data_IF_580713817466
#
_entry.id   IF_580713817466
#
_cell.length_a   1.000
_cell.length_b   1.000
_cell.length_c   1.000
_cell.angle_alpha   90.00
_cell.angle_beta   90.00
_cell.angle_gamma   90.00
#
_symmetry.space_group_name_H-M   'P 1'
#
loop_
_entity.id
_entity.type
_entity.pdbx_description
1 polymer ?
#
# COMPACT_ATOMS: atom_id res chain seq x y z
N UNK A 1 27.88 -33.67 -30.87
CA UNK A 1 26.41 -34.19 -30.24
C UNK A 1 26.15 -33.32 -28.48
N UNK A 2 27.38 -34.29 -28.21
CA UNK A 2 27.18 -34.42 -26.61
C UNK A 2 27.54 -33.16 -25.82
N UNK A 3 28.31 -32.33 -26.75
CA UNK A 3 28.95 -31.03 -26.06
C UNK A 3 27.81 -30.01 -26.53
N UNK A 4 27.06 -30.02 -27.02
CA UNK A 4 25.81 -28.99 -27.58
C UNK A 4 24.66 -28.99 -26.61
N UNK A 5 24.17 -30.28 -26.09
CA UNK A 5 22.96 -31.05 -24.97
C UNK A 5 23.55 -30.18 -23.86
N UNK A 6 24.73 -30.47 -23.69
CA UNK A 6 25.24 -29.54 -22.18
C UNK A 6 25.51 -28.16 -21.88
N UNK A 7 25.55 -27.54 -23.47
CA UNK A 7 25.44 -26.32 -23.63
C UNK A 7 24.09 -25.56 -23.68
N UNK A 8 23.22 -26.57 -24.34
CA UNK A 8 21.90 -25.89 -24.06
C UNK A 8 21.10 -25.95 -22.86
N UNK A 9 21.64 -26.82 -21.47
CA UNK A 9 21.16 -27.60 -20.43
C UNK A 9 21.42 -26.38 -18.93
N UNK A 10 23.03 -25.96 -19.34
CA UNK A 10 23.79 -24.99 -18.95
C UNK A 10 22.89 -23.58 -19.40
N UNK A 11 22.93 -23.22 -20.78
CA UNK A 11 22.23 -22.03 -21.18
C UNK A 11 20.89 -21.89 -20.75
N UNK A 12 20.12 -22.92 -20.49
CA UNK A 12 18.85 -22.55 -21.01
C UNK A 12 18.60 -22.37 -18.77
N UNK A 13 19.16 -23.27 -18.53
CA UNK A 13 19.00 -22.67 -16.60
C UNK A 13 19.45 -21.71 -16.20
N UNK A 14 20.40 -21.25 -16.62
CA UNK A 14 21.12 -20.00 -16.41
C UNK A 14 19.97 -19.09 -17.20
N UNK A 15 19.42 -18.98 -18.11
CA UNK A 15 18.54 -17.86 -18.76
C UNK A 15 17.25 -18.08 -17.90
N UNK A 16 16.83 -19.04 -17.27
CA UNK A 16 15.72 -19.33 -16.13
C UNK A 16 16.03 -18.28 -15.03
N UNK A 17 17.48 -18.74 -14.38
CA UNK A 17 17.94 -17.97 -13.58
C UNK A 17 18.29 -16.48 -13.73
N UNK A 18 18.69 -15.69 -14.52
CA UNK A 18 18.39 -14.26 -14.75
C UNK A 18 17.95 -13.50 -14.87
N UNK A 19 16.09 -13.99 -15.10
CA UNK A 19 15.08 -13.37 -16.06
C UNK A 19 13.76 -13.65 -14.97
N UNK A 20 13.68 -13.66 -14.23
CA UNK A 20 12.54 -13.32 -13.15
C UNK A 20 12.29 -12.48 -11.83
N UNK A 21 13.86 -11.87 -11.31
CA UNK A 21 13.71 -10.68 -10.96
C UNK A 21 13.07 -9.25 -10.96
N UNK A 22 13.40 -8.93 -12.39
CA UNK A 22 13.19 -7.67 -12.29
C UNK A 22 11.62 -7.56 -12.76
N UNK A 23 11.00 -8.71 -12.86
CA UNK A 23 9.53 -8.23 -13.25
C UNK A 23 8.93 -7.78 -11.92
N UNK A 24 8.84 -9.13 -11.08
CA UNK A 24 8.18 -9.39 -9.95
C UNK A 24 8.26 -7.90 -8.87
N UNK A 25 9.50 -7.16 -8.93
CA UNK A 25 10.41 -6.49 -8.03
C UNK A 25 9.35 -4.94 -8.64
N UNK A 26 9.40 -4.97 -10.24
CA UNK A 26 8.67 -3.92 -10.78
C UNK A 26 7.08 -3.65 -10.51
N UNK A 27 6.10 -4.81 -10.73
CA UNK A 27 5.20 -5.18 -10.59
C UNK A 27 4.92 -5.08 -8.65
N UNK A 28 5.72 -5.34 -8.21
CA UNK A 28 5.28 -5.06 -6.38
C UNK A 28 5.87 -3.14 -6.15
N UNK A 29 6.34 -3.15 -6.64
CA UNK A 29 6.86 -1.18 -7.14
C UNK A 29 5.66 -0.58 -7.59
N UNK A 30 4.93 -0.97 -8.58
CA UNK A 30 3.49 -0.58 -8.93
C UNK A 30 2.28 -0.96 -8.11
N UNK A 31 2.07 -1.92 -7.61
CA UNK A 31 1.45 -1.92 -6.73
C UNK A 31 1.17 -1.42 -5.46
N UNK A 32 2.91 -1.41 -5.03
CA UNK A 32 3.10 -0.22 -3.74
C UNK A 32 2.30 1.04 -4.14
N UNK A 33 2.42 1.40 -4.99
CA UNK A 33 2.23 3.08 -5.96
C UNK A 33 0.60 3.35 -6.08
N UNK A 34 0.21 2.24 -6.41
CA UNK A 34 -1.07 2.18 -6.53
C UNK A 34 -1.95 2.59 -4.79
N UNK A 35 -1.72 1.58 -4.17
CA UNK A 35 -1.62 1.58 -2.44
C UNK A 35 -1.95 2.82 -2.22
N UNK A 36 -0.72 3.44 -2.21
CA UNK A 36 -0.12 4.72 -2.06
C UNK A 36 -1.13 5.66 -2.42
N UNK A 37 -1.62 6.14 -3.43
CA UNK A 37 -2.43 6.29 -4.08
C UNK A 37 -3.48 6.58 -3.85
N UNK A 38 -4.09 5.28 -3.83
CA UNK A 38 -5.63 5.17 -2.76
C UNK A 38 -5.53 5.54 -1.36
N UNK A 39 -4.20 5.57 -0.47
CA UNK A 39 -4.10 6.00 0.41
C UNK A 39 -4.52 7.67 0.50
N UNK A 40 -4.03 8.43 -0.43
CA UNK A 40 -3.36 9.68 -0.17
C UNK A 40 -4.64 10.40 -1.09
N UNK A 41 -5.66 9.28 -2.02
CA UNK A 41 -6.65 9.91 -2.21
C UNK A 41 -8.07 9.73 -1.07
N UNK A 42 -8.17 8.96 -0.18
CA UNK A 42 -8.73 9.13 1.02
C UNK A 42 -8.73 10.26 2.40
N UNK A 43 -7.22 10.57 2.07
CA UNK A 43 -6.80 11.52 2.74
C UNK A 43 -7.20 12.95 2.20
N UNK A 44 -6.97 13.08 0.91
CA UNK A 44 -7.51 14.31 0.54
C UNK A 44 -8.97 14.53 0.18
N UNK A 45 -9.65 13.44 0.34
CA UNK A 45 -11.19 13.45 0.63
C UNK A 45 -11.66 13.69 2.10
N UNK A 46 -11.12 13.37 2.85
CA UNK A 46 -11.03 13.60 4.35
C UNK A 46 -10.81 15.32 4.68
N UNK A 47 -9.72 16.10 3.70
CA UNK A 47 -9.76 17.44 3.71
C UNK A 47 -10.57 18.15 3.00
N UNK A 48 -10.94 17.23 1.63
CA UNK A 48 -12.32 18.00 1.23
C UNK A 48 -13.60 18.42 2.18
N UNK A 49 -13.77 17.26 2.71
CA UNK A 49 -14.91 17.06 3.60
C UNK A 49 -14.66 17.92 5.02
N UNK A 50 -13.65 18.29 5.43
CA UNK A 50 -12.98 19.52 6.05
C UNK A 50 -13.55 20.57 5.96
N UNK A 51 -12.43 20.84 4.63
CA UNK A 51 -12.88 22.28 4.10
C UNK A 51 -14.50 22.82 3.75
N UNK A 52 -15.63 21.44 3.10
CA UNK A 52 -17.19 22.14 2.61
C UNK A 52 -17.70 21.97 3.69
N UNK A 53 -17.37 21.11 5.12
CA UNK A 53 -18.76 20.84 5.47
C UNK A 53 -18.18 21.25 6.72
N UNK A 54 -17.18 22.15 7.46
CA UNK A 54 -16.69 22.28 8.54
C UNK A 54 -15.73 21.78 9.52
N UNK A 55 -16.46 20.59 9.18
CA UNK A 55 -15.97 19.01 9.97
C UNK A 55 -16.16 17.73 9.59
N UNK A 56 -15.62 16.80 10.38
CA UNK A 56 -15.46 15.65 10.01
C UNK A 56 -16.92 14.78 11.03
N UNK A 57 -17.57 13.66 10.75
CA UNK A 57 -18.53 12.96 11.06
C UNK A 57 -17.93 12.57 12.36
N UNK A 58 -18.32 12.15 13.66
CA UNK A 58 -17.61 11.78 14.61
C UNK A 58 -17.12 9.56 14.51
N UNK A 59 -18.16 9.32 13.16
CA UNK A 59 -17.64 7.81 12.50
C UNK A 59 -16.28 8.00 12.22
N UNK A 60 -15.79 9.10 11.21
CA UNK A 60 -14.07 9.46 10.85
C UNK A 60 -13.10 9.15 11.98
N UNK A 61 -13.34 9.53 12.98
CA UNK A 61 -12.53 10.28 14.15
C UNK A 61 -12.19 8.68 14.76
N UNK A 62 -10.95 8.69 15.28
CA UNK A 62 -10.21 6.88 15.83
C UNK A 62 -9.79 6.70 15.22
N UNK A 63 -9.30 4.89 15.33
CA UNK A 63 -8.68 4.39 14.69
C UNK A 63 -9.88 3.09 13.78
N UNK A 64 -9.76 3.04 12.05
CA UNK A 64 -10.71 3.09 10.82
C UNK A 64 -10.29 1.64 10.46
N UNK A 65 -10.46 0.60 10.13
CA UNK A 65 -9.87 -0.19 9.46
C UNK A 65 -10.60 0.41 7.91
N UNK A 66 -9.64 0.34 6.94
CA UNK A 66 -9.97 1.12 5.49
C UNK A 66 -9.51 0.55 4.47
N UNK A 67 -8.71 -0.49 4.90
CA UNK A 67 -8.40 -2.02 4.06
C UNK A 67 -9.61 -2.19 2.45
N UNK A 68 -11.11 -1.80 2.60
CA UNK A 68 -11.80 -1.57 1.83
C UNK A 68 -11.32 -0.85 0.39
N UNK A 69 -10.48 0.19 1.02
CA UNK A 69 -9.87 1.00 -0.57
C UNK A 69 -9.03 0.14 -1.26
N UNK A 70 -8.56 -0.47 -1.19
CA UNK A 70 -7.80 -1.75 -1.64
C UNK A 70 -9.08 -2.39 -2.82
N UNK A 71 -8.68 -2.30 -4.11
CA UNK A 71 -9.84 -3.47 -4.80
C UNK A 71 -9.32 -4.89 -4.97
N UNK A 72 -9.58 -5.34 -4.44
CA UNK A 72 -8.88 -7.09 -4.55
C UNK A 72 -8.63 -7.72 -5.96
N UNK A 73 -9.15 -6.80 -7.46
CA UNK A 73 -8.76 -7.47 -8.49
C UNK A 73 -7.64 -6.80 -8.86
N UNK A 74 -7.04 -5.68 -8.47
CA UNK A 74 -6.00 -5.01 -9.03
C UNK A 74 -4.68 -5.63 -8.27
N UNK A 75 -4.46 -6.24 -7.11
CA UNK A 75 -3.75 -6.82 -6.06
C UNK A 75 -3.56 -8.33 -6.15
N UNK A 76 -4.62 -8.80 -7.03
CA UNK A 76 -4.81 -10.38 -6.40
C UNK A 76 -3.25 -11.00 -7.44
N UNK A 77 -2.45 -10.59 -8.81
CA UNK A 77 -1.98 -11.09 -9.16
C UNK A 77 -0.05 -11.32 -8.71
N UNK A 78 -0.14 -10.53 -7.30
CA UNK A 78 0.87 -9.79 -7.06
C UNK A 78 1.16 -10.48 -5.33
N UNK A 79 1.68 -11.90 -5.09
CA UNK A 79 1.79 -12.94 -3.91
C UNK A 79 1.42 -11.57 -2.71
N UNK A 80 2.86 -10.71 -2.59
CA UNK A 80 2.99 -10.24 -1.16
C UNK A 80 2.13 -8.91 -1.02
N UNK A 81 1.29 -8.96 -2.16
CA UNK A 81 0.06 -7.78 -1.93
C UNK A 81 -1.35 -7.90 -1.78
N UNK A 82 -1.38 -9.63 -1.36
CA UNK A 82 -2.78 -10.45 -1.54
C UNK A 82 -3.33 -9.70 -0.48
N UNK A 83 -2.49 -9.77 1.10
CA UNK A 83 -2.83 -9.29 2.35
C UNK A 83 -2.99 -8.07 2.18
N UNK A 84 -3.16 -6.84 1.62
CA UNK A 84 -3.38 -5.51 1.88
C UNK A 84 -4.03 -5.27 3.00
N UNK A 85 -3.80 -4.47 3.87
CA UNK A 85 -4.01 -3.79 5.42
C UNK A 85 -4.13 -2.75 5.37
N UNK A 86 -5.32 -1.70 5.38
CA UNK A 86 -4.72 -0.11 5.69
C UNK A 86 -5.42 0.47 6.94
N UNK A 87 -5.08 1.12 7.81
CA UNK A 87 -5.71 1.88 8.87
C UNK A 87 -5.58 3.17 9.12
N UNK A 88 -6.66 3.43 9.16
CA UNK A 88 -6.81 5.30 9.43
C UNK A 88 -6.76 5.37 11.09
N UNK A 89 -6.14 6.41 11.75
CA UNK A 89 -6.17 6.93 12.99
C UNK A 89 -6.55 8.61 12.67
N UNK A 90 -7.61 9.30 12.90
CA UNK A 90 -7.72 10.33 13.08
C UNK A 90 -8.21 11.18 14.18
N UNK A 91 -7.38 12.07 14.56
CA UNK A 91 -7.59 13.19 16.16
C UNK A 91 -8.14 14.33 15.58
N UNK A 92 -8.37 14.93 16.70
CA UNK A 92 -9.10 16.04 16.74
C UNK A 92 -8.74 17.06 18.74
N UNK A 93 -7.70 17.86 18.34
CA UNK A 93 -7.44 18.54 19.36
C UNK A 93 -7.73 19.89 19.08
N UNK A 94 -8.56 20.09 20.41
CA UNK A 94 -8.74 21.91 19.90
C UNK A 94 -9.36 22.02 18.38
N UNK A 95 -8.71 22.47 17.59
CA UNK A 95 -8.79 22.72 15.83
C UNK A 95 -7.79 21.92 15.12
N UNK A 96 -7.13 21.37 15.54
CA UNK A 96 -6.27 20.70 14.55
C UNK A 96 -6.54 19.29 14.33
N UNK A 97 -6.89 18.46 12.73
CA UNK A 97 -6.82 16.87 12.69
C UNK A 97 -5.34 17.09 12.64
N UNK A 98 -5.36 15.68 13.30
CA UNK A 98 -4.14 15.02 13.11
C UNK A 98 -4.84 13.68 12.06
N UNK A 99 -4.59 13.13 10.93
CA UNK A 99 -5.04 12.13 10.22
C UNK A 99 -3.78 11.25 9.33
N UNK A 100 -3.79 9.97 10.10
CA UNK A 100 -2.90 9.07 9.84
C UNK A 100 -2.92 8.02 9.38
N UNK A 101 -2.81 7.64 8.38
CA UNK A 101 -2.87 6.11 7.63
C UNK A 101 -2.12 5.24 7.41
N UNK A 102 -2.08 4.52 7.75
CA UNK A 102 -1.09 3.42 7.65
C UNK A 102 -1.15 1.90 7.12
N UNK A 103 -0.64 1.90 6.02
CA UNK A 103 -0.48 0.70 4.87
C UNK A 103 0.26 -0.61 5.27
N UNK A 104 0.25 -1.69 4.71
CA UNK A 104 0.95 -2.79 5.13
C UNK A 104 0.80 -3.55 4.28
N UNK A 105 1.63 -4.42 3.65
CA UNK A 105 1.82 -5.35 2.65
C UNK A 105 3.03 -6.27 3.44
N UNK A 106 2.92 -8.15 2.81
CA UNK A 106 3.50 -8.68 3.15
C UNK A 106 2.64 -10.07 3.80
N UNK A 107 3.54 -11.29 3.83
CA UNK A 107 2.77 -12.21 4.30
C UNK A 107 2.86 -12.50 5.87
N UNK A 108 1.53 -12.18 6.25
CA UNK A 108 1.27 -11.99 7.81
C UNK A 108 1.60 -13.20 8.71
N UNK A 109 1.92 -14.31 8.00
CA UNK A 109 1.88 -15.73 8.55
C UNK A 109 3.64 -16.37 8.68
N UNK A 110 4.06 -16.19 7.53
CA UNK A 110 5.72 -16.31 6.96
C UNK A 110 6.53 -15.51 7.17
N UNK A 111 6.37 -14.60 7.14
CA UNK A 111 7.97 -13.81 7.22
C UNK A 111 8.10 -12.69 8.31
N UNK A 112 8.50 -13.82 9.42
CA UNK A 112 8.92 -12.44 10.30
C UNK A 112 9.99 -11.38 10.67
N UNK A 113 10.30 -11.05 9.61
CA UNK A 113 11.26 -10.07 9.75
C UNK A 113 11.65 -8.89 8.96
N UNK A 114 10.36 -8.62 7.89
CA UNK A 114 10.13 -7.24 7.73
C UNK A 114 8.39 -6.77 7.65
N UNK A 115 8.11 -6.22 8.16
CA UNK A 115 6.33 -6.10 7.78
C UNK A 115 6.61 -5.06 7.13
N UNK A 116 6.44 -4.69 5.78
CA UNK A 116 6.55 -3.64 4.92
C UNK A 116 5.12 -2.77 5.34
N UNK A 117 5.94 -1.56 5.95
CA UNK A 117 4.62 -0.44 6.22
C UNK A 117 4.79 0.75 5.48
N UNK A 118 3.99 1.58 5.25
CA UNK A 118 3.99 2.61 4.61
C UNK A 118 3.13 3.96 5.40
N UNK A 119 3.70 4.64 6.18
CA UNK A 119 2.42 6.05 6.51
C UNK A 119 2.51 7.04 5.68
N UNK A 120 1.45 7.41 5.41
CA UNK A 120 1.01 9.15 5.36
C UNK A 120 0.59 9.59 6.64
N UNK A 121 0.99 10.71 7.08
CA UNK A 121 0.46 11.57 8.05
C UNK A 121 -0.17 13.13 6.94
N UNK A 122 -0.92 13.61 7.68
CA UNK A 122 -1.05 15.08 7.08
C UNK A 122 -2.08 15.69 8.39
N UNK A 123 -1.92 17.03 8.72
CA UNK A 123 -2.67 18.20 9.37
C UNK A 123 -3.48 18.75 8.84
N UNK A 124 -4.43 19.45 9.63
CA UNK A 124 -5.53 19.93 8.60
C UNK A 124 -5.90 20.75 10.03
N UNK A 125 -6.05 22.16 9.67
CA UNK A 125 -7.03 23.06 10.68
C UNK A 125 -8.26 23.17 10.08
N UNK A 126 -9.05 23.08 11.13
CA UNK A 126 -10.84 23.51 10.82
C UNK A 126 -11.03 25.25 10.39
N UNK A 127 -11.60 24.63 9.10
CA UNK A 127 -11.92 26.22 8.72
C UNK A 127 -13.35 27.01 9.53
N UNK A 128 -12.64 28.21 9.75
CA UNK A 128 -13.58 29.11 10.27
C UNK A 128 -13.44 30.26 11.80
N UNK A 129 -11.88 29.65 11.81
CA UNK A 129 -11.59 30.14 13.57
C UNK A 129 -10.83 31.58 13.62
#
# INVERSE_FOLDING_TARGET
MTGMIIFFLLFGYTVKALAPTATDSHNLLRGVTVAMNACNWYLNDLEKRINYLGELPAADLGENDVTLLFNEDYFSDIAMLRNLQATSHISLEGDLYTMRIVFRWGNHDADENRPHNFELARLKTRPGI
#
